data_IF_162285340985
#
_entry.id   IF_162285340985
#
_cell.length_a   1.000
_cell.length_b   1.000
_cell.length_c   1.000
_cell.angle_alpha   90.00
_cell.angle_beta   90.00
_cell.angle_gamma   90.00
#
_symmetry.space_group_name_H-M   'P 1'
#
loop_
_entity.id
_entity.type
_entity.pdbx_description
1 polymer ?
#
# COMPACT_ATOMS: atom_id res chain seq x y z
N UNK A 1 -15.38 43.53 29.38
CA UNK A 1 -16.13 43.05 30.06
C UNK A 1 -16.32 42.94 31.32
N UNK A 2 -17.55 43.53 31.88
CA UNK A 2 -18.35 44.05 33.14
C UNK A 2 -18.45 42.40 33.18
N UNK A 3 -17.66 41.97 34.98
CA UNK A 3 -18.12 41.00 36.01
C UNK A 3 -18.65 41.47 37.32
N UNK A 4 -20.06 41.04 37.04
CA UNK A 4 -21.05 41.14 38.29
C UNK A 4 -20.38 40.96 39.66
N UNK A 5 -19.59 40.02 39.70
CA UNK A 5 -18.53 39.64 40.94
C UNK A 5 -17.14 40.47 41.67
N UNK A 6 -17.19 41.74 41.04
CA UNK A 6 -15.82 42.00 41.10
C UNK A 6 -16.67 43.40 41.98
N UNK A 7 -15.94 44.01 42.97
CA UNK A 7 -16.02 44.99 43.82
C UNK A 7 -15.24 46.03 43.69
N UNK A 8 -13.80 45.93 43.02
CA UNK A 8 -13.24 46.96 42.21
C UNK A 8 -12.77 46.46 41.19
N UNK A 9 -11.92 47.49 39.99
CA UNK A 9 -11.57 47.29 38.88
C UNK A 9 -9.80 46.37 38.78
N UNK A 10 -8.90 46.72 39.90
CA UNK A 10 -7.60 46.12 40.79
C UNK A 10 -8.50 44.69 40.76
N UNK A 11 -9.46 43.92 41.28
CA UNK A 11 -9.86 42.55 41.41
C UNK A 11 -10.58 42.28 40.24
N UNK A 12 -11.49 42.93 39.44
CA UNK A 12 -11.83 42.48 38.13
C UNK A 12 -10.70 41.92 37.20
N UNK A 13 -9.60 42.72 37.30
CA UNK A 13 -8.54 42.43 36.48
C UNK A 13 -8.12 40.95 37.03
N UNK A 14 -7.70 40.84 38.36
CA UNK A 14 -7.05 39.51 38.57
C UNK A 14 -7.91 38.45 38.54
N UNK A 15 -9.43 38.45 38.50
CA UNK A 15 -10.44 37.48 38.44
C UNK A 15 -10.25 37.27 37.20
N UNK A 16 -10.38 38.49 36.27
CA UNK A 16 -10.18 37.83 34.55
C UNK A 16 -8.58 37.31 34.52
N UNK A 17 -7.77 37.65 34.89
CA UNK A 17 -6.20 36.91 34.99
C UNK A 17 -6.47 35.36 35.43
N UNK A 18 -7.29 35.15 36.41
CA UNK A 18 -7.31 34.28 37.38
C UNK A 18 -7.91 33.18 35.95
N UNK A 19 -9.06 33.75 36.00
CA UNK A 19 -10.10 32.54 34.99
C UNK A 19 -9.79 32.92 33.33
N UNK A 20 -8.45 33.32 32.74
CA UNK A 20 -7.83 32.99 32.15
C UNK A 20 -6.57 32.26 31.95
N UNK A 21 -5.89 32.01 32.96
CA UNK A 21 -4.84 31.49 33.64
C UNK A 21 -5.77 29.53 33.83
N UNK A 22 -6.81 29.66 34.45
CA UNK A 22 -7.54 28.57 34.90
C UNK A 22 -7.97 28.11 33.43
N UNK A 23 -8.89 28.65 32.11
CA UNK A 23 -8.78 28.36 30.76
C UNK A 23 -7.33 27.57 30.25
N UNK A 24 -6.49 28.66 30.24
CA UNK A 24 -5.48 28.12 30.12
C UNK A 24 -4.40 26.41 30.46
N UNK A 25 -4.74 26.25 31.40
CA UNK A 25 -4.44 25.13 32.15
C UNK A 25 -5.59 23.79 31.49
N UNK A 26 -6.45 24.34 31.43
CA UNK A 26 -7.74 23.07 30.75
C UNK A 26 -7.34 22.76 29.46
N UNK A 27 -7.02 23.68 28.63
CA UNK A 27 -6.61 23.72 27.35
C UNK A 27 -5.07 23.36 27.39
N UNK A 28 -4.28 23.08 28.11
CA UNK A 28 -3.14 22.46 28.14
C UNK A 28 -3.21 21.19 28.56
N UNK A 29 -4.18 20.63 29.44
CA UNK A 29 -4.56 19.33 30.11
C UNK A 29 -5.00 19.06 28.83
N UNK A 30 -6.09 19.37 28.07
CA UNK A 30 -6.84 18.75 27.29
C UNK A 30 -6.05 18.07 25.55
N UNK A 31 -4.88 19.17 25.39
CA UNK A 31 -4.17 18.86 24.42
C UNK A 31 -2.32 17.99 25.26
N UNK A 32 -2.72 17.73 26.82
CA UNK A 32 -1.75 16.37 26.96
C UNK A 32 -2.40 15.33 27.05
N UNK A 33 -4.05 15.28 27.14
CA UNK A 33 -5.05 14.04 26.70
C UNK A 33 -4.06 13.44 25.57
N UNK A 34 -4.20 14.53 24.07
CA UNK A 34 -4.18 14.38 22.81
C UNK A 34 -2.88 13.58 22.73
N UNK A 35 -1.74 14.47 23.17
CA UNK A 35 -0.64 14.15 23.36
C UNK A 35 0.10 12.61 23.46
N UNK A 36 -0.64 12.53 24.87
CA UNK A 36 -0.92 11.05 25.29
C UNK A 36 -1.23 9.63 24.84
N UNK A 37 -2.41 9.51 24.64
CA UNK A 37 -3.05 9.11 23.23
C UNK A 37 -1.97 9.19 21.78
N UNK A 38 -1.47 9.47 21.24
CA UNK A 38 -0.20 9.61 20.53
C UNK A 38 0.65 8.65 21.08
N UNK A 39 1.24 9.36 21.68
CA UNK A 39 2.71 8.38 22.12
C UNK A 39 2.36 7.18 22.63
N UNK A 40 0.81 6.68 23.29
CA UNK A 40 0.24 5.40 23.15
C UNK A 40 -0.17 4.44 22.19
N UNK A 41 -0.01 4.91 21.44
CA UNK A 41 -0.95 4.82 20.08
C UNK A 41 0.86 3.91 19.48
N UNK A 42 1.83 5.22 19.46
CA UNK A 42 3.04 4.75 18.75
C UNK A 42 3.87 3.66 19.85
N UNK A 43 3.80 3.66 20.74
CA UNK A 43 4.37 2.61 21.63
C UNK A 43 3.80 1.73 21.70
N UNK A 44 2.15 1.14 21.47
CA UNK A 44 1.57 -0.39 21.01
C UNK A 44 2.27 -0.28 19.50
N UNK A 45 2.10 0.22 18.89
CA UNK A 45 2.40 0.21 17.35
C UNK A 45 3.97 -0.30 17.11
N UNK A 46 4.82 0.21 17.72
CA UNK A 46 6.27 -0.26 17.80
C UNK A 46 6.14 -1.93 18.99
N UNK A 47 5.87 -2.23 20.33
CA UNK A 47 5.31 -2.99 20.45
C UNK A 47 4.85 -4.54 19.54
N UNK A 48 3.90 -4.07 18.96
CA UNK A 48 3.01 -5.14 17.95
C UNK A 48 4.13 -5.41 16.93
N UNK A 49 5.03 -4.08 16.24
CA UNK A 49 6.24 -4.72 15.18
C UNK A 49 7.16 -5.69 15.55
N UNK A 50 7.65 -5.30 17.14
CA UNK A 50 8.59 -6.03 17.59
C UNK A 50 8.17 -7.56 18.05
N UNK A 51 7.14 -7.37 18.37
CA UNK A 51 6.26 -8.95 18.72
C UNK A 51 6.01 -9.65 17.56
N UNK A 52 5.40 -9.38 16.44
CA UNK A 52 5.89 -9.65 14.84
C UNK A 52 7.07 -10.24 14.53
N UNK A 53 7.65 -9.58 14.06
CA UNK A 53 8.97 -9.61 13.53
C UNK A 53 10.21 -10.88 15.10
N UNK A 54 9.64 -10.59 15.81
CA UNK A 54 10.67 -11.65 16.51
C UNK A 54 10.43 -12.62 17.47
N UNK A 55 8.75 -12.62 17.88
CA UNK A 55 8.35 -13.27 18.79
C UNK A 55 7.49 -14.32 17.73
N UNK A 56 6.35 -13.24 17.06
CA UNK A 56 5.07 -14.12 16.49
C UNK A 56 5.43 -15.42 16.14
N UNK A 57 4.31 -16.69 15.91
CA UNK A 57 4.50 -17.45 15.16
C UNK A 57 4.80 -18.02 13.59
N UNK A 58 3.53 -16.79 13.12
CA UNK A 58 3.80 -15.91 11.58
C UNK A 58 4.44 -15.24 11.43
N UNK A 59 5.62 -14.67 12.34
CA UNK A 59 6.34 -13.81 12.10
C UNK A 59 7.82 -14.01 11.49
N UNK A 60 8.55 -13.44 10.90
CA UNK A 60 9.77 -13.67 10.22
C UNK A 60 11.03 -14.89 11.33
N UNK A 61 10.65 -14.27 12.29
CA UNK A 61 11.59 -14.87 13.72
C UNK A 61 13.27 -14.37 12.99
N UNK A 62 13.60 -12.75 12.66
CA UNK A 62 14.68 -12.47 12.92
C UNK A 62 15.93 -12.77 13.87
N UNK A 63 15.84 -12.85 14.90
CA UNK A 63 16.66 -13.63 15.86
C UNK A 63 17.15 -12.12 16.49
N UNK A 64 18.57 -12.37 16.79
CA UNK A 64 19.13 -10.88 17.39
C UNK A 64 18.94 -9.97 16.63
N UNK A 65 18.91 -8.36 17.51
CA UNK A 65 19.49 -7.52 16.99
C UNK A 65 20.72 -6.62 15.81
N UNK A 66 20.54 -6.25 14.77
CA UNK A 66 21.80 -6.30 14.40
C UNK A 66 21.74 -5.02 13.09
N UNK A 67 22.71 -4.28 12.55
CA UNK A 67 22.41 -3.13 11.71
C UNK A 67 21.98 -3.94 10.46
N UNK A 68 21.78 -5.25 10.24
CA UNK A 68 20.92 -5.33 8.99
C UNK A 68 19.39 -5.82 9.32
N UNK A 69 18.84 -6.00 11.00
CA UNK A 69 18.03 -6.45 11.18
C UNK A 69 17.78 -5.60 12.29
N UNK A 70 17.51 -3.93 12.32
CA UNK A 70 17.61 -3.28 14.00
C UNK A 70 16.15 -3.81 14.28
N UNK A 71 16.02 -3.27 15.58
CA UNK A 71 14.60 -3.48 16.33
C UNK A 71 13.68 -2.80 15.77
N UNK A 72 13.60 -1.51 15.13
CA UNK A 72 12.65 -1.30 14.39
C UNK A 72 13.13 -0.69 12.87
N UNK A 73 12.35 -0.86 12.04
CA UNK A 73 12.77 -0.18 10.84
C UNK A 73 12.86 1.22 10.70
N UNK A 74 13.49 1.47 10.29
CA UNK A 74 13.67 3.56 9.50
C UNK A 74 12.20 3.72 8.76
N UNK A 75 11.88 4.48 9.10
CA UNK A 75 10.82 5.72 8.46
C UNK A 75 11.15 6.22 7.64
N UNK A 76 11.97 7.01 7.64
CA UNK A 76 13.15 8.22 6.73
C UNK A 76 13.86 7.46 6.35
N UNK A 77 14.48 7.69 4.97
CA UNK A 77 15.67 8.08 4.53
C UNK A 77 16.49 9.38 4.48
N UNK A 78 17.76 9.34 5.63
CA UNK A 78 18.49 10.31 5.36
C UNK A 78 19.98 9.77 4.62
N UNK A 79 20.08 11.13 4.17
CA UNK A 79 21.88 10.49 3.21
C UNK A 79 22.50 11.29 3.97
N UNK A 80 22.10 12.76 4.80
CA UNK A 80 23.78 12.85 5.52
C UNK A 80 24.23 11.56 6.70
N UNK A 81 25.58 11.57 6.82
CA UNK A 81 25.61 11.00 8.12
C UNK A 81 25.77 11.71 9.69
N UNK A 82 24.78 11.12 10.17
CA UNK A 82 24.18 11.80 11.83
C UNK A 82 24.67 11.14 12.69
N UNK A 83 24.93 11.90 13.75
CA UNK A 83 25.27 10.68 14.83
C UNK A 83 24.48 10.78 16.14
N UNK A 84 23.67 11.99 16.15
CA UNK A 84 22.86 12.03 17.59
C UNK A 84 21.03 12.45 17.13
N UNK A 85 20.39 12.02 17.73
CA UNK A 85 18.72 12.54 17.46
C UNK A 85 18.45 14.23 17.68
N UNK A 86 19.77 14.66 18.18
CA UNK A 86 19.56 16.46 18.29
C UNK A 86 19.74 16.96 17.01
N UNK A 87 20.90 16.48 15.91
CA UNK A 87 21.85 16.70 15.43
C UNK A 87 20.28 16.14 13.85
N UNK A 88 19.81 15.32 14.18
CA UNK A 88 18.44 15.10 13.41
C UNK A 88 17.13 16.22 13.24
N UNK A 89 17.19 16.53 14.96
CA UNK A 89 16.26 16.98 14.69
C UNK A 89 16.26 18.32 14.24
N UNK A 90 17.92 19.39 14.36
CA UNK A 90 18.25 20.14 13.79
C UNK A 90 18.11 20.21 12.46
N UNK A 91 18.00 19.55 11.79
CA UNK A 91 18.34 18.92 10.22
C UNK A 91 17.05 18.96 9.81
N UNK A 92 15.95 18.50 10.81
CA UNK A 92 14.43 18.30 9.99
C UNK A 92 13.82 19.63 10.20
N UNK A 93 14.69 21.17 10.77
CA UNK A 93 14.41 22.61 11.11
C UNK A 93 14.72 23.38 10.06
N UNK A 94 16.25 22.75 9.38
CA UNK A 94 17.00 23.17 8.12
C UNK A 94 16.29 23.20 6.81
N UNK A 95 15.56 24.43 6.58
CA UNK A 95 15.36 24.27 5.05
C UNK A 95 15.70 23.77 3.95
N UNK A 96 17.12 23.56 4.19
CA UNK A 96 18.26 23.40 3.06
C UNK A 96 18.51 22.33 2.98
N UNK A 97 18.51 21.46 3.96
CA UNK A 97 18.42 19.75 4.41
C UNK A 97 17.44 19.03 4.38
N UNK A 98 16.09 19.45 4.86
CA UNK A 98 15.19 18.71 5.63
C UNK A 98 14.43 18.22 4.14
N UNK A 99 14.52 19.04 2.55
CA UNK A 99 14.01 18.75 1.92
C UNK A 99 14.69 17.32 1.49
N UNK A 100 15.73 16.70 2.00
CA UNK A 100 16.80 15.30 1.63
C UNK A 100 15.86 14.32 2.64
N UNK A 101 14.98 14.60 3.47
CA UNK A 101 14.73 13.70 4.70
C UNK A 101 13.40 13.12 3.58
N UNK A 102 13.44 12.15 3.50
CA UNK A 102 12.60 11.02 2.36
C UNK A 102 11.63 10.19 3.27
N UNK A 103 10.48 10.06 3.57
CA UNK A 103 9.41 8.96 4.06
C UNK A 103 9.69 8.14 3.36
N UNK A 104 9.53 6.85 3.83
CA UNK A 104 9.76 5.87 3.39
C UNK A 104 7.78 5.53 2.93
N UNK A 105 7.59 4.45 2.08
CA UNK A 105 6.57 4.27 1.83
C UNK A 105 5.83 2.62 2.76
N UNK A 106 4.76 2.55 2.73
CA UNK A 106 3.78 0.73 3.12
C UNK A 106 2.66 1.17 3.21
N UNK A 107 2.24 0.54 3.84
CA UNK A 107 0.79 0.23 3.81
C UNK A 107 0.56 0.19 5.46
N UNK A 108 -1.24 0.36 5.64
CA UNK A 108 -1.57 0.81 7.31
C UNK A 108 -2.92 -0.28 7.14
N UNK A 109 -3.13 -1.02 8.17
CA UNK A 109 -4.27 -1.70 8.25
C UNK A 109 -5.44 -0.60 8.57
N UNK A 110 -6.38 -1.68 7.72
CA UNK A 110 -7.70 -0.94 7.51
C UNK A 110 -8.00 0.76 7.39
N UNK A 111 -6.77 1.01 6.46
CA UNK A 111 -6.92 2.96 6.33
C UNK A 111 -7.33 2.51 5.02
N UNK A 112 -8.11 4.24 5.05
CA UNK A 112 -9.26 4.48 3.88
C UNK A 112 -7.97 4.32 2.71
N UNK A 113 -8.46 3.90 1.94
CA UNK A 113 -7.29 4.17 0.66
C UNK A 113 -7.55 5.17 -0.56
N UNK A 114 -8.69 6.23 -0.30
CA UNK A 114 -8.21 7.51 -0.96
C UNK A 114 -8.03 8.42 -0.06
N UNK A 115 -7.28 8.34 1.13
CA UNK A 115 -6.80 9.52 2.04
C UNK A 115 -5.05 8.71 1.83
N UNK A 116 -3.96 9.97 1.42
CA UNK A 116 -2.86 9.48 1.86
C UNK A 116 -2.01 10.09 2.81
N UNK A 117 -1.72 8.99 3.43
CA UNK A 117 -1.14 8.90 5.04
C UNK A 117 -0.35 9.49 5.07
N UNK A 118 0.55 10.15 4.37
CA UNK A 118 1.50 10.96 4.26
C UNK A 118 1.59 12.61 4.27
N UNK A 119 0.19 12.64 4.03
CA UNK A 119 -0.24 14.57 4.03
C UNK A 119 -0.29 15.18 5.90
N UNK A 120 -0.36 16.31 5.63
CA UNK A 120 -0.83 16.49 7.31
C UNK A 120 -1.69 16.38 7.81
N UNK A 121 -2.54 16.22 7.27
CA UNK A 121 -3.96 15.68 8.21
C UNK A 121 -3.93 14.19 8.87
N UNK A 122 -2.62 13.29 8.60
CA UNK A 122 -2.24 12.22 9.16
C UNK A 122 -1.21 12.10 10.30
N UNK A 123 -1.37 11.48 10.97
CA UNK A 123 -0.59 11.44 12.55
C UNK A 123 -0.59 9.97 12.30
N UNK A 124 -0.21 9.29 10.82
CA UNK A 124 0.24 7.52 10.53
C UNK A 124 1.77 7.35 11.02
N UNK A 125 2.50 8.32 10.45
CA UNK A 125 4.52 8.19 11.04
C UNK A 125 4.24 8.64 12.50
N UNK A 126 4.16 10.01 13.08
CA UNK A 126 4.16 10.03 14.22
C UNK A 126 3.58 8.64 15.32
N UNK A 127 2.69 8.40 14.95
CA UNK A 127 1.60 7.20 15.34
C UNK A 127 2.33 5.24 15.44
N UNK A 128 3.26 6.22 14.56
CA UNK A 128 4.65 4.38 14.16
C UNK A 128 3.22 3.34 13.65
N UNK A 129 2.09 3.33 12.93
CA UNK A 129 1.26 3.25 12.71
C UNK A 129 1.24 2.34 11.30
N UNK A 130 2.46 2.73 10.58
CA UNK A 130 2.86 2.19 9.15
C UNK A 130 3.61 0.55 9.11
N UNK A 131 2.98 -0.13 8.33
CA UNK A 131 3.89 -1.20 7.58
C UNK A 131 4.76 -0.71 6.82
N UNK A 132 6.10 -0.43 7.19
CA UNK A 132 7.27 0.31 6.44
C UNK A 132 7.98 -0.51 5.63
N UNK A 133 8.06 -0.23 4.16
CA UNK A 133 9.03 -0.62 3.19
C UNK A 133 10.25 0.16 3.59
N UNK A 134 11.22 -0.32 4.61
CA UNK A 134 12.56 0.63 4.41
C UNK A 134 13.49 0.37 3.09
N UNK A 135 13.27 -0.56 2.02
CA UNK A 135 13.48 0.06 0.52
C UNK A 135 13.12 1.04 -0.12
N UNK A 136 11.81 1.52 -0.03
CA UNK A 136 11.14 2.22 -0.71
C UNK A 136 10.51 3.57 -0.23
N UNK A 137 11.02 4.42 -1.52
CA UNK A 137 10.58 6.19 -1.00
C UNK A 137 9.36 6.35 -1.45
N UNK A 138 8.47 7.25 -0.64
CA UNK A 138 7.48 7.73 -1.11
C UNK A 138 7.14 8.78 -2.28
N UNK A 139 6.68 8.59 -3.39
CA UNK A 139 7.26 9.51 -4.24
C UNK A 139 5.73 10.58 -3.95
N UNK A 140 5.82 12.28 -3.56
CA UNK A 140 4.96 12.91 -3.81
C UNK A 140 4.70 13.52 -5.21
N UNK A 141 3.88 12.96 -5.45
CA UNK A 141 2.97 13.87 -7.24
C UNK A 141 2.31 15.36 -6.51
N UNK A 142 2.12 15.70 -5.09
CA UNK A 142 0.91 16.74 -5.52
C UNK A 142 -0.18 16.57 -6.27
N UNK A 143 -0.87 17.63 -6.48
CA UNK A 143 -2.21 17.65 -6.93
C UNK A 143 -2.15 18.25 -8.50
N UNK A 144 -1.04 18.56 -8.61
CA UNK A 144 -0.86 18.71 -10.18
C UNK A 144 0.53 18.32 -10.86
N UNK A 145 0.65 18.43 -12.02
CA UNK A 145 1.87 18.53 -12.37
C UNK A 145 2.86 19.52 -12.30
N UNK A 146 2.39 20.82 -11.69
CA UNK A 146 3.49 21.88 -11.69
C UNK A 146 3.68 21.59 -10.04
N UNK A 147 3.44 20.92 -9.49
CA UNK A 147 3.59 21.04 -7.42
C UNK A 147 4.86 20.16 -7.82
N UNK A 148 5.24 18.84 -8.51
CA UNK A 148 6.42 18.46 -8.62
C UNK A 148 7.02 18.12 -10.38
N UNK A 149 7.20 19.24 -11.12
CA UNK A 149 7.19 18.82 -12.79
C UNK A 149 8.28 17.70 -12.73
N UNK A 150 9.37 17.23 -12.25
CA UNK A 150 10.52 16.41 -12.57
C UNK A 150 9.76 15.47 -12.27
N UNK A 151 9.56 15.36 -11.18
CA UNK A 151 8.41 13.59 -11.17
C UNK A 151 7.57 13.38 -12.18
N UNK A 152 6.49 14.39 -12.06
CA UNK A 152 5.41 13.83 -13.26
C UNK A 152 6.20 13.50 -15.00
N UNK A 153 7.08 14.56 -15.19
CA UNK A 153 7.78 14.44 -16.34
C UNK A 153 9.01 13.03 -16.22
N UNK A 154 9.63 13.15 -15.12
CA UNK A 154 10.27 11.43 -14.80
C UNK A 154 9.27 10.30 -15.05
N UNK A 155 8.11 10.15 -14.95
CA UNK A 155 7.33 9.03 -15.08
C UNK A 155 6.41 9.39 -16.15
N UNK A 156 6.72 10.24 -16.92
CA UNK A 156 5.96 10.43 -18.34
C UNK A 156 7.11 10.38 -19.55
N UNK A 157 7.92 10.80 -19.43
CA UNK A 157 8.93 10.92 -20.00
C UNK A 157 10.45 9.84 -20.01
N UNK A 158 11.07 9.26 -20.88
CA UNK A 158 11.82 8.55 -20.93
C UNK A 158 12.90 9.16 -21.16
N UNK A 159 13.92 9.28 -19.72
CA UNK A 159 15.25 10.53 -19.21
C UNK A 159 16.25 9.54 -19.98
N UNK A 160 16.99 9.92 -21.40
CA UNK A 160 18.07 8.90 -21.53
C UNK A 160 19.14 8.97 -20.77
N UNK A 161 19.56 9.39 -19.51
CA UNK A 161 21.00 9.76 -18.92
C UNK A 161 20.58 8.49 -17.80
N UNK A 162 19.98 7.69 -17.60
CA UNK A 162 19.77 6.77 -15.85
C UNK A 162 19.63 6.13 -16.48
N UNK A 163 20.39 4.28 -16.50
CA UNK A 163 19.95 3.13 -16.73
C UNK A 163 19.11 2.77 -15.40
N UNK A 164 18.03 3.13 -15.44
CA UNK A 164 17.06 2.74 -14.14
C UNK A 164 15.42 2.74 -14.95
N UNK A 165 15.13 1.28 -15.56
CA UNK A 165 13.48 1.55 -15.92
C UNK A 165 13.26 2.17 -15.16
N UNK A 166 12.13 2.95 -15.98
CA UNK A 166 11.03 3.86 -15.29
C UNK A 166 9.82 4.44 -16.42
N UNK A 167 8.77 3.34 -15.92
CA UNK A 167 7.30 3.70 -17.02
C UNK A 167 7.22 4.82 -17.39
N UNK A 168 6.81 4.71 -18.86
CA UNK A 168 5.35 4.04 -18.89
C UNK A 168 5.28 4.26 -21.03
N UNK A 169 5.77 4.78 -21.60
CA UNK A 169 5.94 5.28 -23.03
C UNK A 169 6.60 3.96 -23.48
N UNK A 170 7.88 3.62 -23.10
CA UNK A 170 9.09 2.30 -23.24
C UNK A 170 7.96 0.96 -23.19
N UNK A 171 7.51 0.92 -22.09
CA UNK A 171 6.47 -0.34 -21.58
C UNK A 171 5.37 -0.16 -22.65
N UNK A 172 4.60 0.53 -22.96
CA UNK A 172 3.14 0.77 -23.36
C UNK A 172 3.88 0.39 -25.78
N UNK A 173 5.32 0.66 -25.80
CA UNK A 173 5.45 0.76 -27.10
C UNK A 173 5.88 -1.37 -27.03
N UNK A 174 6.55 -1.61 -25.71
CA UNK A 174 6.50 -2.85 -25.81
C UNK A 174 5.83 -4.37 -25.53
N UNK A 175 5.32 -3.79 -24.63
CA UNK A 175 4.35 -4.79 -23.63
C UNK A 175 2.89 -4.41 -24.22
N UNK A 176 1.82 -5.54 -24.45
CA UNK A 176 0.71 -5.29 -24.39
C UNK A 176 -0.73 -4.69 -23.32
N UNK A 177 0.27 -4.95 -22.14
CA UNK A 177 -0.88 -4.55 -20.67
C UNK A 177 0.05 -4.32 -20.25
N UNK A 178 -0.36 -3.56 -18.73
CA UNK A 178 -0.06 -3.06 -17.69
C UNK A 178 -0.50 -3.58 -16.19
N UNK A 179 -0.42 -4.41 -15.20
CA UNK A 179 0.14 -5.13 -14.00
C UNK A 179 0.17 -3.06 -12.92
N UNK A 180 -1.16 -2.89 -12.35
CA UNK A 180 -0.91 -2.15 -11.56
C UNK A 180 -0.83 -2.93 -10.31
N UNK A 181 0.48 -2.47 -9.39
CA UNK A 181 0.97 -2.75 -8.10
C UNK A 181 -0.42 -1.83 -7.22
N UNK A 182 -0.71 -2.82 -5.85
CA UNK A 182 -1.33 -1.45 -5.16
C UNK A 182 -1.99 -0.20 -5.99
N UNK A 183 -3.01 -0.85 -6.58
CA UNK A 183 -3.72 0.62 -7.09
C UNK A 183 -4.18 1.29 -6.70
N UNK A 184 -4.93 0.81 -5.45
CA UNK A 184 -5.59 1.45 -4.40
C UNK A 184 -4.84 2.23 -3.30
N UNK A 185 -3.51 2.34 -3.02
CA UNK A 185 -2.59 3.12 -2.53
C UNK A 185 -2.50 4.37 -3.21
N UNK A 186 -2.39 4.27 -4.95
CA UNK A 186 -1.74 5.35 -5.71
C UNK A 186 -3.13 6.43 -5.80
N UNK A 187 -2.46 8.06 -5.90
CA UNK A 187 -3.64 9.02 -6.31
C UNK A 187 -4.48 8.82 -7.98
N UNK A 188 -5.99 8.92 -7.68
CA UNK A 188 -6.71 8.68 -8.90
C UNK A 188 -6.25 9.33 -9.89
N UNK A 189 -5.76 11.00 -9.92
CA UNK A 189 -5.57 12.02 -10.69
C UNK A 189 -3.86 11.46 -11.41
N UNK A 190 -2.63 10.92 -10.75
CA UNK A 190 -1.79 10.57 -10.55
C UNK A 190 -1.87 9.42 -12.05
N UNK A 191 -2.76 8.11 -11.65
CA UNK A 191 -2.92 6.96 -12.15
C UNK A 191 -3.13 7.25 -13.71
N UNK A 192 -4.66 7.80 -13.59
CA UNK A 192 -5.44 8.85 -14.86
C UNK A 192 -4.47 9.09 -15.70
N UNK A 193 -3.49 10.30 -15.50
CA UNK A 193 -3.02 11.15 -16.28
C UNK A 193 -1.48 10.14 -16.81
N UNK A 194 -1.60 9.17 -16.38
CA UNK A 194 -0.15 8.44 -17.01
C UNK A 194 -0.65 7.48 -17.26
N UNK A 195 -1.84 7.01 -17.17
CA UNK A 195 -2.52 5.82 -18.12
C UNK A 195 -2.77 6.64 -19.14
N UNK A 196 -3.62 7.31 -19.47
CA UNK A 196 -3.94 8.03 -20.49
C UNK A 196 -2.62 8.58 -21.39
N UNK A 197 -1.41 8.64 -21.19
CA UNK A 197 -0.18 8.84 -21.81
C UNK A 197 0.22 8.02 -22.01
N UNK A 198 0.06 6.48 -21.88
CA UNK A 198 -0.03 4.89 -21.85
C UNK A 198 -0.44 4.85 -23.04
N UNK A 199 -1.90 5.64 -23.00
CA UNK A 199 -2.80 5.00 -23.94
C UNK A 199 -2.35 5.53 -25.38
N UNK A 200 -2.16 6.56 -25.16
CA UNK A 200 -1.73 7.55 -26.53
C UNK A 200 -0.80 6.76 -27.22
N UNK A 201 -0.25 6.10 -26.92
CA UNK A 201 1.11 5.16 -27.45
C UNK A 201 0.31 3.95 -27.68
N UNK A 202 -0.80 2.99 -27.09
CA UNK A 202 -1.25 2.26 -27.06
C UNK A 202 -2.35 2.32 -26.60
N UNK A 203 -3.43 1.86 -27.69
CA UNK A 203 -4.90 2.67 -27.90
C UNK A 203 -5.68 1.48 -27.24
N UNK A 204 -5.38 0.33 -27.02
CA UNK A 204 -5.42 -1.27 -27.27
C UNK A 204 -5.10 -2.01 -25.83
N UNK A 205 -4.23 -0.77 -24.77
CA UNK A 205 -3.21 -1.19 -23.79
C UNK A 205 -4.41 -1.79 -22.62
N UNK A 206 -4.16 -3.43 -22.98
CA UNK A 206 -4.47 -4.02 -21.52
C UNK A 206 -4.21 -3.38 -19.82
N UNK A 207 -5.09 -3.02 -19.24
CA UNK A 207 -4.57 -2.42 -17.46
C UNK A 207 -5.31 -3.32 -16.75
N UNK A 208 -4.58 -3.75 -15.57
CA UNK A 208 -5.28 -5.34 -14.77
C UNK A 208 -4.39 -4.35 -14.14
N UNK A 209 -5.35 -4.79 -12.51
CA UNK A 209 -4.51 -4.25 -11.29
C UNK A 209 -4.89 -5.03 -9.67
N UNK A 210 -3.82 -4.80 -9.01
CA UNK A 210 -4.62 -5.38 -7.95
C UNK A 210 -4.38 -3.74 -6.76
N UNK A 211 -6.47 -4.46 -6.71
CA UNK A 211 -7.04 -3.67 -6.19
C UNK A 211 -8.36 -4.22 -5.14
N UNK A 212 -7.98 -3.80 -3.64
CA UNK A 212 -8.59 -4.45 -2.48
C UNK A 212 -8.94 -3.26 -1.49
N UNK A 213 -10.24 -2.23 -2.44
CA UNK A 213 -10.42 -1.41 -1.18
C UNK A 213 -11.33 -1.21 -0.14
N UNK A 214 -11.88 -3.03 -0.27
CA UNK A 214 -12.75 -3.36 1.08
C UNK A 214 -14.58 -2.79 0.55
N UNK A 215 -14.52 -2.15 0.02
CA UNK A 215 -16.33 -1.55 -1.06
C UNK A 215 -15.75 -2.12 -2.23
N UNK A 216 -16.91 -2.59 -2.89
CA UNK A 216 -17.03 -2.90 -4.93
C UNK A 216 -17.76 -1.71 -5.09
N UNK A 217 -18.48 -0.70 -4.26
CA UNK A 217 -18.37 0.43 -5.31
C UNK A 217 -17.43 1.59 -5.18
N UNK A 218 -16.42 1.29 -3.85
CA UNK A 218 -14.97 1.87 -4.36
C UNK A 218 -14.16 1.49 -5.48
N UNK A 219 -14.10 0.00 -5.70
CA UNK A 219 -13.48 -0.60 -6.62
C UNK A 219 -13.73 0.07 -7.90
N UNK A 220 -15.05 -0.25 -8.35
CA UNK A 220 -15.48 0.26 -9.16
C UNK A 220 -15.37 1.86 -9.60
N UNK A 221 -15.33 2.72 -8.57
CA UNK A 221 -14.61 3.66 -9.19
C UNK A 221 -13.47 4.15 -9.36
N UNK A 222 -12.75 3.11 -9.39
CA UNK A 222 -11.18 2.84 -9.53
C UNK A 222 -11.33 2.72 -11.61
N UNK A 223 -11.96 1.33 -11.11
CA UNK A 223 -12.03 1.32 -12.56
C UNK A 223 -12.68 1.83 -13.23
N UNK A 224 -13.89 2.71 -13.55
CA UNK A 224 -14.66 3.56 -14.25
C UNK A 224 -13.72 4.32 -14.62
N UNK A 225 -12.64 4.96 -13.76
CA UNK A 225 -12.08 6.43 -13.76
C UNK A 225 -10.73 6.42 -14.67
N UNK A 226 -9.74 5.11 -13.78
CA UNK A 226 -8.79 4.39 -14.65
C UNK A 226 -8.67 3.79 -15.73
N UNK A 227 -10.39 2.93 -16.17
CA UNK A 227 -10.14 1.99 -17.44
C UNK A 227 -9.63 0.86 -17.16
N UNK A 228 -9.65 0.84 -15.85
CA UNK A 228 -9.11 -0.79 -15.61
C UNK A 228 -9.71 -2.11 -16.26
N UNK A 229 -9.14 -2.76 -17.62
CA UNK A 229 -9.77 -3.93 -18.06
C UNK A 229 -10.01 -4.76 -16.94
N UNK A 230 -9.48 -5.41 -16.10
CA UNK A 230 -9.44 -6.68 -15.09
C UNK A 230 -8.72 -6.33 -13.98
N UNK A 231 -9.43 -6.61 -12.79
CA UNK A 231 -9.15 -6.97 -11.50
C UNK A 231 -8.76 -8.28 -11.00
N UNK A 232 -7.21 -7.84 -10.18
CA UNK A 232 -6.59 -9.35 -10.09
C UNK A 232 -7.70 -10.24 -8.24
N UNK A 233 -8.03 -11.33 -9.23
CA UNK A 233 -8.63 -12.32 -7.56
C UNK A 233 -7.91 -13.26 -7.39
N UNK A 234 -7.84 -13.64 -6.29
CA UNK A 234 -6.90 -14.98 -6.28
C UNK A 234 -7.76 -15.98 -5.43
N UNK A 235 -7.38 -17.28 -5.96
CA UNK A 235 -8.05 -18.21 -5.02
C UNK A 235 -7.69 -18.50 -3.80
N UNK A 236 -6.42 -18.35 -3.37
CA UNK A 236 -5.60 -18.66 -2.17
C UNK A 236 -6.85 -17.50 -0.92
N UNK A 237 -7.19 -16.70 -1.48
CA UNK A 237 -8.12 -15.75 -0.99
C UNK A 237 -9.47 -16.63 -0.07
N UNK A 238 -10.08 -17.37 -0.53
CA UNK A 238 -11.02 -18.56 0.06
C UNK A 238 -10.36 -19.41 1.10
N UNK A 239 -10.68 -18.98 2.76
CA UNK A 239 -10.59 -19.69 3.78
C UNK A 239 -11.22 -21.39 3.26
N UNK A 240 -11.97 -21.39 2.86
CA UNK A 240 -12.80 -22.92 2.68
C UNK A 240 -13.28 -23.07 1.66
N UNK A 241 -13.90 -24.16 1.08
CA UNK A 241 -14.39 -24.82 -0.02
C UNK A 241 -15.41 -23.86 -0.68
N UNK A 242 -16.37 -23.75 0.33
CA UNK A 242 -17.19 -22.64 0.42
C UNK A 242 -17.04 -21.27 -0.61
N UNK A 243 -16.19 -20.83 0.29
CA UNK A 243 -15.49 -19.77 -0.02
C UNK A 243 -15.44 -19.67 -1.83
N UNK A 244 -14.19 -20.62 -1.99
CA UNK A 244 -13.82 -21.23 -2.93
C UNK A 244 -14.81 -21.14 -4.52
N UNK A 245 -15.82 -21.93 -3.86
CA UNK A 245 -17.04 -21.96 -4.34
C UNK A 245 -17.95 -20.84 -5.05
N UNK A 246 -18.39 -20.06 -4.45
CA UNK A 246 -18.87 -18.20 -4.41
C UNK A 246 -17.50 -17.34 -4.78
N UNK A 247 -16.78 -18.02 -4.79
CA UNK A 247 -15.64 -16.85 -6.01
C UNK A 247 -15.64 -17.51 -6.99
N UNK A 248 -15.72 -18.68 -7.42
CA UNK A 248 -15.89 -19.16 -8.86
C UNK A 248 -17.33 -18.91 -9.33
N UNK A 249 -18.13 -19.13 -8.93
CA UNK A 249 -20.07 -18.38 -9.17
C UNK A 249 -19.96 -16.60 -9.26
N UNK A 250 -19.17 -16.46 -8.72
CA UNK A 250 -19.08 -14.66 -9.30
C UNK A 250 -18.32 -14.43 -10.53
N UNK A 251 -17.32 -15.08 -10.93
CA UNK A 251 -16.53 -15.03 -12.00
C UNK A 251 -17.31 -15.99 -13.29
N UNK A 252 -18.06 -17.08 -12.62
CA UNK A 252 -18.69 -18.09 -13.63
C UNK A 252 -19.85 -17.49 -14.61
N UNK A 253 -19.84 -16.40 -14.93
CA UNK A 253 -20.19 -15.84 -15.59
C UNK A 253 -22.20 -16.26 -15.43
N UNK A 254 -23.27 -15.74 -16.67
CA UNK A 254 -24.49 -15.92 -16.33
C UNK A 254 -24.77 -17.59 -15.67
N UNK A 255 -25.92 -17.90 -15.40
CA UNK A 255 -26.81 -19.10 -14.84
C UNK A 255 -27.19 -19.54 -16.07
N UNK A 256 -27.08 -20.69 -15.96
CA UNK A 256 -28.18 -21.91 -16.82
C UNK A 256 -29.25 -21.84 -16.71
N UNK A 257 -29.81 -20.95 -17.80
CA UNK A 257 -31.09 -20.93 -17.64
C UNK A 257 -31.65 -19.32 -18.07
N UNK A 258 -30.59 -18.14 -17.48
CA UNK A 258 -31.10 -17.11 -17.45
C UNK A 258 -31.87 -16.50 -18.67
N UNK A 259 -32.44 -15.44 -18.35
CA UNK A 259 -33.87 -14.58 -19.64
C UNK A 259 -32.48 -14.26 -20.67
N UNK A 260 -32.95 -14.70 -21.66
CA UNK A 260 -32.30 -14.51 -22.99
C UNK A 260 -32.57 -12.61 -23.38
N UNK A 261 -31.00 -11.43 -23.40
CA UNK A 261 -31.22 -10.30 -23.29
C UNK A 261 -31.53 -10.07 -24.66
N UNK A 262 -31.89 -8.93 -24.44
CA UNK A 262 -32.42 -8.19 -26.12
C UNK A 262 -30.95 -7.95 -26.42
N UNK A 263 -30.38 -8.09 -27.68
CA UNK A 263 -29.11 -7.72 -28.81
C UNK A 263 -29.09 -6.24 -28.65
N UNK A 264 -29.92 -5.42 -28.57
CA UNK A 264 -29.89 -4.08 -28.16
C UNK A 264 -30.44 -4.09 -26.84
N UNK A 265 -29.54 -3.51 -26.20
CA UNK A 265 -29.92 -3.24 -24.57
C UNK A 265 -28.82 -1.71 -24.20
N UNK A 266 -29.46 -0.93 -23.52
CA UNK A 266 -28.25 -0.16 -22.63
C UNK A 266 -27.25 -1.16 -22.11
N UNK A 267 -26.06 -0.44 -21.75
CA UNK A 267 -25.24 -1.33 -21.80
C UNK A 267 -25.59 -1.45 -19.73
N UNK A 268 -25.33 -2.39 -19.48
CA UNK A 268 -25.90 -3.15 -17.91
C UNK A 268 -24.76 -2.44 -17.37
N UNK A 269 -25.13 -2.31 -16.20
CA UNK A 269 -24.38 -2.18 -15.00
C UNK A 269 -24.11 -3.81 -14.83
N UNK A 270 -22.14 -3.80 -14.78
CA UNK A 270 -21.41 -5.71 -14.71
C UNK A 270 -20.45 -5.58 -13.90
N UNK A 271 -20.17 -6.44 -13.02
CA UNK A 271 -19.29 -6.32 -11.74
C UNK A 271 -17.97 -6.11 -12.92
N UNK A 272 -16.57 -5.50 -12.28
CA UNK A 272 -15.63 -5.27 -13.19
C UNK A 272 -15.05 -6.98 -13.83
N UNK A 273 -14.55 -7.15 -14.82
CA UNK A 273 -13.72 -8.54 -15.04
C UNK A 273 -12.58 -8.91 -14.65
N UNK A 274 -12.99 -9.85 -14.17
CA UNK A 274 -11.85 -10.93 -13.14
C UNK A 274 -10.44 -11.49 -13.94
N UNK A 275 -9.18 -11.36 -13.39
CA UNK A 275 -8.26 -11.80 -13.87
C UNK A 275 -8.09 -12.96 -12.83
N UNK A 276 -8.40 -13.78 -12.80
CA UNK A 276 -8.43 -14.74 -11.35
C UNK A 276 -7.18 -15.76 -11.75
N UNK A 277 -6.61 -15.44 -10.67
CA UNK A 277 -5.12 -16.14 -10.15
C UNK A 277 -5.21 -17.15 -9.53
N UNK A 278 -4.92 -18.66 -9.43
CA UNK A 278 -4.76 -19.74 -8.90
C UNK A 278 -3.90 -19.21 -7.63
N UNK A 279 -2.33 -18.72 -7.80
CA UNK A 279 -1.55 -18.42 -7.12
C UNK A 279 -0.73 -17.04 -7.77
N UNK A 280 -0.92 -15.92 -7.08
CA UNK A 280 -0.05 -14.97 -6.98
C UNK A 280 1.29 -14.78 -6.63
N UNK A 281 2.29 -14.51 -7.38
CA UNK A 281 3.38 -14.18 -6.79
C UNK A 281 3.90 -13.92 -4.88
N UNK A 282 2.63 -13.20 -4.33
CA UNK A 282 2.65 -12.83 -3.03
C UNK A 282 1.75 -13.92 -2.04
N UNK A 283 1.35 -14.92 -3.18
CA UNK A 283 0.56 -15.86 -2.27
C UNK A 283 1.44 -16.63 -1.66
N UNK A 284 1.69 -17.12 -0.50
CA UNK A 284 2.34 -18.67 -0.06
C UNK A 284 1.99 -19.99 -1.11
N UNK A 285 2.88 -21.06 -0.64
CA UNK A 285 2.82 -22.02 -1.55
C UNK A 285 1.03 -22.96 -1.18
N UNK A 286 0.11 -22.80 -2.17
CA UNK A 286 -0.70 -23.93 -1.78
C UNK A 286 -0.58 -25.24 -0.97
N UNK A 287 0.77 -25.56 -1.13
CA UNK A 287 1.11 -27.04 -0.34
C UNK A 287 1.51 -26.88 0.84
N UNK A 288 2.10 -25.58 1.54
CA UNK A 288 1.94 -25.31 2.69
C UNK A 288 0.85 -24.89 3.45
N UNK A 289 0.01 -24.23 2.84
CA UNK A 289 -1.41 -23.46 3.35
C UNK A 289 -2.77 -24.53 3.00
N UNK A 290 -2.52 -25.29 2.18
CA UNK A 290 -3.69 -26.39 2.41
C UNK A 290 -3.44 -27.77 1.73
N UNK A 291 -2.57 -28.07 0.67
CA UNK A 291 -2.02 -29.24 0.49
C UNK A 291 -2.02 -29.48 -0.79
N UNK A 292 -0.91 -30.64 -1.58
CA UNK A 292 -0.64 -30.85 -2.56
C UNK A 292 -1.73 -31.18 -3.54
N UNK A 293 -2.74 -32.07 -3.40
CA UNK A 293 -4.01 -31.99 -3.84
C UNK A 293 -4.71 -32.02 -4.18
N UNK A 294 -5.22 -29.70 -3.59
CA UNK A 294 -5.43 -28.93 -4.08
C UNK A 294 -5.16 -28.15 -5.09
N UNK A 295 -3.89 -28.40 -5.81
CA UNK A 295 -3.58 -27.47 -6.79
C UNK A 295 -4.64 -27.99 -8.42
N UNK A 296 -4.74 -29.18 -8.63
CA UNK A 296 -5.34 -29.60 -9.49
C UNK A 296 -6.96 -29.61 -9.99
N UNK A 297 -7.48 -29.62 -8.30
CA UNK A 297 -8.93 -29.28 -8.37
C UNK A 297 -8.94 -27.43 -8.70
N UNK A 298 -8.21 -26.61 -7.66
CA UNK A 298 -8.28 -25.43 -7.74
C UNK A 298 -7.75 -24.89 -9.08
N UNK A 299 -6.98 -25.20 -10.05
CA UNK A 299 -6.99 -24.32 -11.48
C UNK A 299 -7.67 -25.34 -12.31
N UNK A 300 -8.70 -26.64 -11.67
CA UNK A 300 -9.09 -26.83 -12.96
C UNK A 300 -10.38 -25.87 -12.61
N UNK A 301 -10.82 -25.34 -11.71
CA UNK A 301 -12.24 -24.04 -11.21
C UNK A 301 -11.58 -23.26 -11.48
N UNK A 302 -10.84 -22.59 -11.89
CA UNK A 302 -10.42 -21.31 -11.91
C UNK A 302 -9.93 -21.16 -13.37
N UNK A 303 -10.11 -22.40 -14.19
CA UNK A 303 -9.48 -22.42 -15.68
C UNK A 303 -11.39 -22.67 -15.98
N UNK A 304 -12.58 -23.07 -14.86
CA UNK A 304 -13.35 -23.43 -15.93
C UNK A 304 -14.32 -21.59 -15.43
N UNK A 305 -14.19 -20.87 -14.63
CA UNK A 305 -14.50 -19.44 -14.74
C UNK A 305 -14.80 -18.77 -16.28
N UNK A 306 -15.54 -18.14 -16.45
CA UNK A 306 -15.88 -17.32 -17.59
C UNK A 306 -15.28 -16.03 -16.96
N UNK A 307 -13.79 -15.86 -16.78
CA UNK A 307 -13.07 -14.87 -16.87
C UNK A 307 -11.45 -15.06 -17.56
N UNK A 308 -10.47 -13.90 -17.68
CA UNK A 308 -9.15 -14.14 -17.55
C UNK A 308 -8.47 -15.20 -16.35
N UNK A 309 -7.75 -15.88 -16.82
CA UNK A 309 -7.15 -16.62 -15.81
C UNK A 309 -5.70 -16.78 -15.65
N UNK A 310 -4.93 -16.89 -14.73
CA UNK A 310 -3.47 -16.81 -14.76
C UNK A 310 -2.66 -17.19 -13.47
N UNK A 311 -1.77 -17.57 -13.72
CA UNK A 311 -0.57 -18.49 -12.92
C UNK A 311 0.74 -17.97 -12.52
N UNK A 312 1.20 -18.31 -11.11
CA UNK A 312 2.50 -18.24 -10.78
C UNK A 312 3.49 -19.28 -11.31
N UNK A 313 4.49 -18.53 -12.10
CA UNK A 313 5.53 -20.01 -12.81
C UNK A 313 5.63 -20.85 -11.09
N UNK A 314 5.29 -21.99 -11.07
CA UNK A 314 5.81 -22.75 -9.91
C UNK A 314 4.77 -23.39 -9.31
N UNK A 315 3.39 -23.14 -9.61
CA UNK A 315 2.76 -23.63 -9.10
C UNK A 315 1.96 -25.03 -9.79
N UNK A 316 2.10 -24.89 -11.27
CA UNK A 316 1.98 -26.05 -11.63
C UNK A 316 3.18 -26.99 -11.78
N UNK A 317 4.33 -26.59 -11.73
CA UNK A 317 5.71 -27.06 -11.19
C UNK A 317 5.76 -27.70 -9.87
N UNK A 318 4.35 -27.40 -8.75
CA UNK A 318 4.35 -27.96 -7.77
C UNK A 318 5.89 -27.86 -6.88
N UNK A 319 6.09 -26.57 -6.92
CA UNK A 319 7.29 -25.75 -6.15
C UNK A 319 6.44 -25.70 -4.48
N UNK A 320 7.29 -26.45 -3.98
CA UNK A 320 6.95 -26.74 -2.24
C UNK A 320 7.03 -25.23 -1.32
N UNK A 321 7.43 -24.50 -1.75
CA UNK A 321 8.14 -23.52 -1.14
C UNK A 321 7.81 -22.22 -1.52
N UNK A 322 7.21 -20.79 -1.35
CA UNK A 322 7.45 -19.93 -1.55
C UNK A 322 9.02 -19.15 -2.33
N UNK A 323 8.47 -18.93 -3.41
CA UNK A 323 9.17 -18.23 -3.97
C UNK A 323 9.71 -16.43 -4.24
N UNK A 324 10.46 -15.67 -4.14
CA UNK A 324 10.55 -14.60 -3.50
C UNK A 324 11.49 -13.57 -4.32
N UNK A 325 11.10 -12.36 -4.62
CA UNK A 325 12.13 -11.56 -5.47
C UNK A 325 12.62 -10.82 -4.77
N UNK A 326 14.24 -10.54 -4.56
CA UNK A 326 14.90 -9.65 -3.87
C UNK A 326 15.68 -8.60 -4.66
N UNK A 327 15.43 -7.43 -3.70
CA UNK A 327 16.79 -6.36 -4.28
C UNK A 327 17.78 -7.07 -3.69
N UNK A 328 18.90 -7.55 -4.73
CA UNK A 328 20.51 -8.25 -3.93
C UNK A 328 21.24 -6.92 -4.03
N UNK A 329 20.91 -5.89 -4.87
CA UNK A 329 22.12 -4.67 -4.94
C UNK A 329 21.11 -3.80 -5.72
N UNK A 330 21.47 -2.73 -5.92
CA UNK A 330 20.89 -1.27 -6.86
C UNK A 330 20.64 -2.07 -8.26
N UNK A 331 21.37 -3.07 -8.83
CA UNK A 331 21.59 -3.17 -10.51
C UNK A 331 21.11 -4.45 -10.64
N UNK A 332 20.61 -5.25 -9.19
CA UNK A 332 20.30 -6.55 -9.49
C UNK A 332 19.02 -7.22 -8.52
N UNK A 333 18.03 -7.70 -9.48
CA UNK A 333 16.46 -8.04 -8.55
C UNK A 333 17.32 -9.71 -8.54
N UNK A 334 17.29 -10.37 -8.17
CA UNK A 334 17.10 -12.05 -7.73
C UNK A 334 15.96 -12.64 -7.78
N UNK A 335 15.62 -13.56 -8.19
CA UNK A 335 14.81 -14.59 -7.31
C UNK A 335 15.04 -15.21 -6.35
N UNK A 336 14.73 -15.70 -5.57
CA UNK A 336 15.54 -16.06 -4.01
C UNK A 336 14.38 -17.35 -3.13
N UNK A 337 15.11 -17.62 -2.84
CA UNK A 337 14.38 -18.38 -1.91
C UNK A 337 14.64 -18.56 -0.13
N UNK A 338 13.60 -18.45 0.37
CA UNK A 338 14.00 -18.12 2.14
C UNK A 338 13.78 -19.77 2.61
N UNK A 339 14.99 -20.34 3.13
CA UNK A 339 14.90 -21.39 3.82
C UNK A 339 13.58 -21.15 5.41
N UNK A 340 12.33 -21.73 5.67
CA UNK A 340 11.62 -21.27 6.62
C UNK A 340 12.29 -22.04 8.10
N UNK A 341 13.63 -22.88 7.35
CA UNK A 341 13.92 -23.02 8.69
C UNK A 341 15.47 -22.70 9.41
N UNK A 342 16.39 -22.25 8.65
CA UNK A 342 17.38 -21.65 8.74
C UNK A 342 17.57 -20.16 8.24
N UNK A 343 16.58 -19.83 7.80
CA UNK A 343 16.46 -18.56 6.99
C UNK A 343 17.58 -17.99 6.45
N UNK A 344 18.09 -19.35 5.59
CA UNK A 344 19.37 -19.08 4.45
C UNK A 344 18.34 -18.64 3.31
N UNK A 345 18.81 -17.31 2.48
CA UNK A 345 18.75 -17.21 1.04
C UNK A 345 19.37 -18.41 -0.09
N UNK A 346 19.16 -18.38 -0.79
CA UNK A 346 19.42 -18.73 -1.96
C UNK A 346 19.12 -17.96 -3.11
N UNK A 347 19.84 -17.85 -3.94
CA UNK A 347 19.60 -16.89 -5.35
C UNK A 347 19.68 -18.34 -6.50
N UNK A 348 18.48 -18.59 -6.98
CA UNK A 348 17.98 -19.30 -8.13
C UNK A 348 18.75 -18.66 -9.54
#
# INVERSE_FOLDING_TARGET
>A
MFRDDASSEEERVEKCIAAFRYHLHYLNEEAGKYAWEIVMAGLRAVMGHITYQRLADDGPKYGAVTEKHPLTTDYFLHLEDVTSWEQEEHLAYDPEKSKYLMAFNGWVMAYDPLKNFALPDSQVYLRRELVCWGDSVKLNYGDKPDDCPFLWNYMKEYSYESRVIVYRQECARVFHGLRIDNAHSTPIHVAEYLILAAREIRPDLYVFAELFTGSEDKDNMFVNRLGISSLIREAQAAHDSHEQGRLVYKYGGDVVGAMIQRPTRYAPASNAHGLFLDQSHDNPTPIETRSVYDLLPTAAMVSMASCAVGSTRGYDELVRHAVFVDQMSPDVVGITRHNPVTHDTVVV
#
